data_IF_503830648601
#
_entry.id   IF_503830648601
#
_cell.length_a   1.000
_cell.length_b   1.000
_cell.length_c   1.000
_cell.angle_alpha   90.00
_cell.angle_beta   90.00
_cell.angle_gamma   90.00
#
_symmetry.space_group_name_H-M   'P 1'
#
loop_
_entity.id
_entity.type
_entity.pdbx_description
1 polymer ?
#
# COMPACT_ATOMS: atom_id res chain seq x y z
N UNK A 1 -4.35 26.30 20.60
CA UNK A 1 -3.96 24.90 20.81
C UNK A 1 -3.68 24.04 19.82
N UNK A 2 -2.51 23.81 18.83
CA UNK A 2 -2.35 22.64 18.11
C UNK A 2 -2.59 21.52 18.14
N UNK A 3 -3.74 20.94 18.77
CA UNK A 3 -4.40 18.82 18.92
C UNK A 3 -3.31 18.56 17.39
N UNK A 4 -1.96 18.44 17.38
CA UNK A 4 -1.62 17.48 16.61
C UNK A 4 -1.96 16.19 16.82
N UNK A 5 -2.82 15.80 15.80
CA UNK A 5 -2.92 14.34 15.17
C UNK A 5 -1.67 13.82 15.70
N UNK A 6 -1.60 13.27 17.16
CA UNK A 6 -0.37 12.08 17.21
C UNK A 6 -1.31 10.82 17.09
N UNK A 7 -0.86 10.94 15.51
CA UNK A 7 -1.13 9.51 14.53
C UNK A 7 -0.06 8.57 15.52
N UNK A 8 -0.71 7.30 15.83
CA UNK A 8 -0.07 6.20 16.41
C UNK A 8 1.24 5.70 15.51
N UNK A 9 2.20 5.76 15.60
CA UNK A 9 3.14 5.44 14.69
C UNK A 9 2.71 4.03 14.35
N UNK A 10 2.93 3.89 12.72
CA UNK A 10 1.66 2.92 12.43
C UNK A 10 3.68 1.84 12.12
N UNK A 11 3.31 0.89 12.93
CA UNK A 11 4.53 -0.12 12.99
C UNK A 11 4.43 -1.31 12.04
N UNK A 12 3.38 -1.35 11.35
CA UNK A 12 2.76 -2.34 10.44
C UNK A 12 2.18 -1.30 9.05
N UNK A 13 3.17 -0.85 8.31
CA UNK A 13 3.04 -0.41 7.05
C UNK A 13 1.86 -1.36 5.34
N UNK A 14 1.67 -2.74 6.58
CA UNK A 14 0.38 -3.16 5.20
C UNK A 14 -0.85 -2.67 6.00
N UNK A 15 -1.17 -2.62 6.84
CA UNK A 15 -2.46 -1.86 7.52
C UNK A 15 -2.73 -0.56 7.14
N UNK A 16 -1.45 0.15 6.94
CA UNK A 16 -1.67 1.74 6.13
C UNK A 16 -2.14 1.46 4.89
N UNK A 17 -0.75 0.88 4.27
CA UNK A 17 -0.91 0.88 2.46
C UNK A 17 -2.43 0.54 2.47
N UNK A 18 -2.97 -0.51 2.90
CA UNK A 18 -4.30 -1.39 2.49
C UNK A 18 -4.98 0.12 2.77
N UNK A 19 -5.42 0.31 4.06
CA UNK A 19 -6.60 1.19 4.25
C UNK A 19 -6.37 2.45 2.93
N UNK A 20 -5.12 2.77 2.73
CA UNK A 20 -5.00 4.11 1.55
C UNK A 20 -5.49 3.68 0.43
N UNK A 21 -4.74 2.95 -0.30
CA UNK A 21 -5.42 2.08 -1.59
C UNK A 21 -7.31 1.68 -1.26
N UNK A 22 -7.52 1.40 -0.56
CA UNK A 22 -9.13 0.76 -0.07
C UNK A 22 -9.91 2.15 -0.09
N UNK A 23 -9.52 3.18 0.39
CA UNK A 23 -9.83 4.41 0.28
C UNK A 23 -10.10 5.08 -0.75
N UNK A 24 -8.65 5.05 -1.33
CA UNK A 24 -8.94 5.42 -2.92
C UNK A 24 -9.59 4.79 -4.06
N UNK A 25 -10.35 3.65 -3.73
CA UNK A 25 -11.02 3.04 -4.49
C UNK A 25 -10.36 2.40 -5.65
N UNK A 26 -8.92 2.09 -5.19
CA UNK A 26 -8.10 0.94 -5.56
C UNK A 26 -8.09 -0.60 -5.42
N UNK A 27 -8.34 -0.96 -6.77
CA UNK A 27 -8.10 -2.51 -6.29
C UNK A 27 -6.98 -3.02 -6.09
N UNK A 28 -7.32 -3.88 -4.67
CA UNK A 28 -5.87 -4.14 -3.90
C UNK A 28 -5.76 -5.75 -3.34
N UNK A 29 -5.04 -6.54 -4.10
CA UNK A 29 -5.02 -7.57 -3.48
C UNK A 29 -3.47 -8.21 -2.81
N UNK A 30 -3.52 -9.05 -1.68
CA UNK A 30 -2.74 -9.63 -1.16
C UNK A 30 -2.32 -11.11 -1.71
N UNK A 31 -0.99 -11.39 -1.49
CA UNK A 31 -0.33 -12.30 -1.45
C UNK A 31 -0.97 -13.25 -0.25
N UNK A 32 -0.36 -14.42 -0.53
CA UNK A 32 -0.97 -15.17 0.70
C UNK A 32 -0.98 -15.15 2.14
N UNK A 33 0.64 -15.01 1.99
CA UNK A 33 1.38 -15.02 3.06
C UNK A 33 1.29 -13.21 3.53
N UNK A 34 0.85 -12.15 2.80
CA UNK A 34 1.26 -11.08 3.32
C UNK A 34 2.23 -10.06 3.07
N UNK A 35 2.95 -10.95 2.14
CA UNK A 35 4.31 -10.37 2.42
C UNK A 35 4.23 -9.41 1.16
N UNK A 36 3.11 -9.78 0.33
CA UNK A 36 3.06 -8.33 -0.85
C UNK A 36 1.64 -8.02 -0.88
N UNK A 37 1.08 -6.57 -1.57
CA UNK A 37 0.32 -6.15 -1.76
C UNK A 37 0.21 -5.63 -3.56
N UNK A 38 -0.64 -6.15 -4.27
CA UNK A 38 -0.87 -5.79 -5.60
C UNK A 38 -1.63 -4.81 -5.64
N UNK A 39 -1.54 -3.62 -6.31
CA UNK A 39 -2.56 -2.88 -6.53
C UNK A 39 -3.04 -2.68 -8.06
N UNK A 40 -4.03 -2.77 -8.78
CA UNK A 40 -4.00 -2.89 -10.29
C UNK A 40 -5.21 -1.93 -10.32
N UNK A 41 -4.82 -1.00 -11.47
CA UNK A 41 -5.89 -0.16 -11.85
C UNK A 41 -5.75 0.74 -13.17
N UNK A 42 -6.22 0.66 -13.86
CA UNK A 42 -6.28 1.62 -15.33
C UNK A 42 -5.41 2.47 -15.20
N UNK A 43 -4.21 2.32 -16.37
CA UNK A 43 -3.12 3.39 -16.30
C UNK A 43 -1.98 2.79 -15.30
N UNK A 44 -2.09 2.23 -13.94
CA UNK A 44 -1.06 2.15 -12.73
C UNK A 44 -1.09 0.46 -12.30
N UNK A 45 0.17 -0.22 -12.88
CA UNK A 45 -0.07 -1.92 -11.75
C UNK A 45 1.34 -1.27 -11.22
N UNK A 46 0.93 -1.86 -9.84
CA UNK A 46 2.21 -1.68 -8.61
C UNK A 46 2.43 -2.66 -7.32
N UNK A 47 3.15 -3.28 -6.76
CA UNK A 47 3.39 -4.24 -6.14
C UNK A 47 4.36 -3.59 -4.67
N UNK A 48 4.21 -3.56 -3.74
CA UNK A 48 4.56 -3.28 -2.27
C UNK A 48 4.80 -4.52 -1.87
N UNK A 49 6.09 -4.75 -1.34
CA UNK A 49 6.77 -5.98 -0.80
C UNK A 49 7.12 -5.79 0.58
N UNK A 50 7.04 -6.32 1.31
CA UNK A 50 7.04 -5.91 3.32
C UNK A 50 7.99 -6.93 3.78
N UNK A 51 9.28 -6.43 4.57
CA UNK A 51 9.83 -6.74 5.59
C UNK A 51 9.24 -7.80 6.37
N UNK A 52 9.78 -8.20 7.00
CA UNK A 52 9.61 -9.12 8.56
C UNK A 52 8.65 -8.35 9.66
N UNK A 53 8.82 -7.43 9.83
CA UNK A 53 8.45 -6.13 10.44
C UNK A 53 7.24 -5.56 10.12
N UNK A 54 6.68 -5.58 8.74
CA UNK A 54 5.99 -5.33 7.81
C UNK A 54 5.91 -3.93 7.50
N UNK A 55 7.29 -3.38 7.29
CA UNK A 55 7.75 -2.36 6.46
C UNK A 55 7.63 -2.51 5.01
N UNK A 56 7.69 -1.37 4.10
CA UNK A 56 7.48 -1.80 2.34
C UNK A 56 9.22 -1.89 2.16
N UNK A 57 9.94 -2.80 1.95
CA UNK A 57 10.87 -3.27 1.54
C UNK A 57 10.96 -2.79 -0.21
N UNK A 58 9.96 -2.91 -0.77
CA UNK A 58 10.14 -2.82 -1.85
C UNK A 58 8.61 -2.13 -2.83
N UNK A 59 9.17 -1.19 -3.49
CA UNK A 59 8.01 -0.77 -4.28
C UNK A 59 7.95 -0.64 -5.72
N UNK A 60 7.67 -1.94 -6.80
CA UNK A 60 8.00 -2.42 -7.67
C UNK A 60 6.70 -1.77 -7.94
N UNK A 61 6.72 -0.85 -9.71
CA UNK A 61 5.64 -0.37 -10.44
C UNK A 61 5.90 0.26 -11.77
N UNK A 62 5.08 0.51 -12.53
CA UNK A 62 4.59 0.64 -14.17
C UNK A 62 3.20 1.68 -14.25
N UNK A 63 3.56 2.97 -14.65
CA UNK A 63 2.39 3.90 -15.45
C UNK A 63 2.50 3.98 -16.96
N UNK A 64 1.08 3.45 -17.18
CA UNK A 64 0.89 3.40 -18.56
C UNK A 64 -0.01 4.34 -18.65
N UNK A 65 -0.13 4.78 -19.88
CA UNK A 65 -1.31 5.24 -20.69
C UNK A 65 -2.24 4.36 -20.54
N UNK A 66 -3.14 4.61 -20.09
CA UNK A 66 -4.92 3.45 -20.61
C UNK A 66 -5.10 4.26 -22.15
N UNK A 67 -5.73 3.17 -22.70
CA UNK A 67 -5.99 3.26 -24.32
C UNK A 67 -6.64 4.17 -24.17
#
# INVERSE_FOLDING_TARGET
MQEGLTLPTVSDHRRALHSYVTKRGLAAQWSQDWSELAVDVPGLTATFSFDRYGRVQRIDGSIGAAP
#
